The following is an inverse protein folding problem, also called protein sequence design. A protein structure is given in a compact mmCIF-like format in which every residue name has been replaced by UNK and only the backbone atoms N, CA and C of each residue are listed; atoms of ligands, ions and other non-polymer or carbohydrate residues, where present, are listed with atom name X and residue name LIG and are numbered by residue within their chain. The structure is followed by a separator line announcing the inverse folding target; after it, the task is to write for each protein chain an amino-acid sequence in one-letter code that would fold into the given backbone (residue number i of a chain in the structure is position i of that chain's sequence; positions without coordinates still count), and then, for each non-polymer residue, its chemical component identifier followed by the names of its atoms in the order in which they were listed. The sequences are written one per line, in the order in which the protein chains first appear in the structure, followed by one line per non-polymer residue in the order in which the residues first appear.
data_IF_574606360581
#
_entry.id   IF_574606360581
#
_cell.length_a   1.000
_cell.length_b   1.000
_cell.length_c   1.000
_cell.angle_alpha   90.00
_cell.angle_beta   90.00
_cell.angle_gamma   90.00
#
_symmetry.space_group_name_H-M   'P 1'
#
loop_
_entity.id
_entity.type
_entity.pdbx_description
1 polymer ?
#
# COMPACT_ATOMS: atom_id res chain seq x y z
N UNK A 1 6.18 -13.43 -19.88
CA UNK A 1 7.09 -13.77 -20.71
C UNK A 1 6.39 -12.51 -22.06
N UNK A 2 5.29 -11.84 -22.33
CA UNK A 2 4.87 -10.83 -23.22
C UNK A 2 5.33 -9.51 -23.42
N UNK A 3 6.38 -9.17 -23.50
CA UNK A 3 6.95 -7.92 -23.39
C UNK A 3 8.43 -7.50 -23.68
N UNK A 4 9.06 -8.81 -24.57
CA UNK A 4 9.76 -8.63 -25.22
C UNK A 4 9.85 -8.59 -26.72
N UNK A 5 10.16 -8.09 -27.76
CA UNK A 5 10.01 -8.51 -29.49
C UNK A 5 10.94 -9.46 -29.60
N UNK A 6 10.68 -10.19 -30.65
CA UNK A 6 11.22 -11.47 -30.96
C UNK A 6 12.45 -11.00 -31.53
N UNK A 7 12.14 -9.84 -32.03
CA UNK A 7 13.43 -8.98 -33.16
C UNK A 7 14.82 -8.61 -32.00
N UNK A 8 14.22 -7.99 -30.37
CA UNK A 8 15.19 -7.97 -29.91
C UNK A 8 15.84 -8.91 -28.91
N UNK A 9 15.48 -10.21 -28.60
CA UNK A 9 15.51 -11.55 -28.49
C UNK A 9 16.71 -12.21 -29.06
N UNK A 10 16.40 -11.80 -30.56
CA UNK A 10 17.15 -12.54 -31.68
C UNK A 10 18.36 -11.96 -31.31
N UNK A 11 18.46 -10.37 -31.94
CA UNK A 11 19.83 -9.73 -31.50
C UNK A 11 20.32 -9.78 -30.23
N UNK A 12 19.78 -9.78 -29.01
CA UNK A 12 20.68 -9.97 -28.14
C UNK A 12 21.15 -11.70 -27.88
N UNK A 13 20.67 -12.30 -28.70
CA UNK A 13 21.15 -14.06 -29.07
C UNK A 13 22.35 -14.12 -29.95
N UNK A 14 22.24 -13.37 -30.97
CA UNK A 14 23.27 -13.21 -31.73
C UNK A 14 24.36 -12.29 -31.21
N UNK A 15 24.28 -11.51 -30.58
CA UNK A 15 25.43 -10.72 -29.62
C UNK A 15 26.35 -11.42 -28.75
N UNK A 16 25.48 -12.78 -28.13
CA UNK A 16 26.05 -13.28 -26.79
C UNK A 16 26.29 -14.50 -27.78
N UNK A 17 26.53 -15.34 -28.99
CA UNK A 17 27.24 -16.01 -29.96
C UNK A 17 28.41 -15.54 -30.07
N UNK A 18 28.55 -14.21 -30.77
CA UNK A 18 29.84 -13.56 -31.23
C UNK A 18 30.45 -13.50 -30.18
N UNK A 19 30.32 -13.05 -29.18
CA UNK A 19 31.17 -12.53 -27.96
C UNK A 19 31.37 -14.47 -27.17
N UNK A 20 30.53 -15.31 -27.56
CA UNK A 20 30.81 -17.07 -27.71
C UNK A 20 32.10 -17.04 -28.06
N UNK A 21 31.75 -16.50 -29.45
CA UNK A 21 33.00 -17.51 -30.55
C UNK A 21 34.63 -16.21 -30.33
N UNK A 22 34.25 -15.39 -29.59
CA UNK A 22 35.67 -14.34 -30.09
C UNK A 22 36.38 -15.10 -28.47
N UNK A 23 35.89 -15.78 -27.46
CA UNK A 23 36.23 -16.17 -26.35
C UNK A 23 36.66 -17.90 -26.57
N UNK A 24 35.94 -18.70 -27.18
CA UNK A 24 36.11 -19.56 -26.99
C UNK A 24 37.10 -20.21 -27.62
N UNK A 25 37.23 -21.14 -26.55
CA UNK A 25 39.20 -21.97 -26.63
C UNK A 25 38.68 -23.42 -26.83
N UNK A 26 39.46 -24.13 -28.29
CA UNK A 26 39.04 -25.35 -28.45
C UNK A 26 39.96 -26.12 -27.91
N UNK A 27 41.19 -25.59 -27.33
CA UNK A 27 42.18 -26.43 -26.30
C UNK A 27 41.68 -27.14 -25.53
N UNK A 28 40.65 -26.38 -24.54
CA UNK A 28 39.45 -27.55 -23.55
C UNK A 28 38.98 -28.20 -24.13
N UNK A 29 38.55 -28.54 -25.41
CA UNK A 29 37.74 -30.01 -25.77
C UNK A 29 36.19 -30.01 -25.37
N UNK A 30 35.84 -29.06 -25.12
CA UNK A 30 34.19 -28.86 -25.50
C UNK A 30 33.68 -28.43 -26.44
N UNK A 31 32.76 -28.59 -27.06
CA UNK A 31 31.90 -28.16 -28.20
C UNK A 31 31.49 -26.89 -27.85
N UNK A 32 31.65 -26.03 -29.18
CA UNK A 32 31.36 -24.35 -28.92
C UNK A 32 30.15 -24.72 -28.52
N UNK A 33 28.89 -25.49 -28.74
CA UNK A 33 27.08 -25.04 -28.47
C UNK A 33 27.42 -25.20 -27.14
N UNK A 34 27.48 -25.96 -26.26
CA UNK A 34 27.71 -25.93 -24.78
C UNK A 34 28.29 -24.98 -24.21
N UNK A 35 29.19 -24.18 -24.72
CA UNK A 35 29.82 -22.89 -24.29
C UNK A 35 28.53 -21.74 -24.45
N UNK A 36 27.90 -21.40 -25.53
CA UNK A 36 27.60 -20.49 -26.52
C UNK A 36 25.78 -20.69 -25.49
N UNK A 37 25.73 -21.76 -25.64
CA UNK A 37 24.07 -22.72 -24.97
C UNK A 37 23.82 -21.71 -23.26
N UNK A 38 24.82 -21.58 -22.97
CA UNK A 38 24.88 -20.78 -21.67
C UNK A 38 25.16 -19.39 -21.80
N UNK A 39 25.74 -18.80 -22.75
CA UNK A 39 25.83 -17.66 -22.57
C UNK A 39 24.69 -16.95 -23.17
N UNK A 40 24.09 -17.38 -23.98
CA UNK A 40 22.69 -16.84 -24.66
C UNK A 40 21.41 -17.01 -23.62
N UNK A 41 21.75 -18.13 -22.68
CA UNK A 41 20.15 -18.58 -22.11
C UNK A 41 20.88 -17.59 -20.89
N UNK A 42 22.27 -17.07 -20.76
CA UNK A 42 22.02 -16.29 -19.31
C UNK A 42 22.27 -14.63 -20.01
N UNK A 43 22.16 -14.09 -21.50
CA UNK A 43 21.92 -13.03 -22.06
C UNK A 43 20.51 -13.01 -22.00
N UNK A 44 19.33 -13.68 -22.29
CA UNK A 44 17.92 -13.98 -22.43
C UNK A 44 17.44 -13.92 -20.65
N UNK A 45 18.32 -13.73 -19.72
CA UNK A 45 17.47 -13.78 -18.60
C UNK A 45 18.05 -11.90 -18.18
N UNK A 46 19.51 -11.69 -18.55
CA UNK A 46 19.31 -10.60 -18.28
C UNK A 46 18.26 -9.22 -19.35
N UNK A 47 18.41 -9.75 -20.48
CA UNK A 47 17.56 -8.96 -21.22
C UNK A 47 16.06 -8.66 -20.50
N UNK A 48 15.25 -9.78 -19.98
CA UNK A 48 14.01 -10.40 -19.50
C UNK A 48 14.04 -9.26 -17.96
N UNK A 49 15.06 -9.15 -16.92
CA UNK A 49 15.26 -8.61 -15.97
C UNK A 49 15.70 -6.84 -16.31
N UNK A 50 16.41 -6.66 -17.12
CA UNK A 50 16.18 -5.63 -17.78
C UNK A 50 15.01 -4.57 -17.93
N UNK A 51 14.38 -5.29 -18.68
CA UNK A 51 13.00 -4.84 -19.23
C UNK A 51 12.09 -4.89 -18.28
N UNK A 52 11.74 -5.34 -17.08
CA UNK A 52 10.93 -5.49 -15.95
C UNK A 52 11.69 -4.36 -14.92
N UNK A 53 13.10 -3.83 -15.34
CA UNK A 53 13.29 -2.89 -14.27
C UNK A 53 12.98 -1.14 -14.73
N UNK A 54 12.82 -1.45 -16.15
CA UNK A 54 12.63 -0.46 -17.10
C UNK A 54 11.50 -0.17 -16.77
N UNK A 55 10.56 -1.14 -17.24
CA UNK A 55 9.10 -0.91 -16.54
C UNK A 55 8.88 -0.66 -15.36
N UNK A 56 9.26 -1.25 -14.52
CA UNK A 56 9.28 -0.63 -13.15
C UNK A 56 9.29 0.63 -12.54
N UNK A 57 10.00 1.44 -13.72
CA UNK A 57 11.10 2.66 -12.98
C UNK A 57 10.70 4.09 -13.99
N UNK A 58 9.72 3.41 -15.39
CA UNK A 58 9.30 4.57 -16.41
C UNK A 58 8.40 3.87 -17.02
N UNK A 59 6.93 3.70 -15.87
CA UNK A 59 5.78 3.61 -16.29
C UNK A 59 5.03 4.56 -17.51
N UNK A 60 5.15 4.22 -18.72
CA UNK A 60 5.12 5.66 -19.91
C UNK A 60 4.09 4.97 -21.08
N UNK A 61 2.72 5.47 -21.59
CA UNK A 61 1.71 5.38 -22.12
C UNK A 61 0.97 4.85 -21.63
N UNK A 62 -0.25 5.25 -21.54
CA UNK A 62 -1.53 4.75 -21.09
C UNK A 62 -1.53 2.97 -21.69
N UNK A 63 -1.47 2.23 -21.11
CA UNK A 63 -2.21 0.81 -21.47
C UNK A 63 -2.97 0.40 -20.35
N UNK A 64 -4.31 0.57 -20.80
CA UNK A 64 -5.22 -0.32 -20.02
C UNK A 64 -5.60 -1.40 -19.87
N UNK A 65 -5.25 -2.39 -20.12
CA UNK A 65 -4.67 -4.34 -20.52
C UNK A 65 -3.91 -4.37 -18.99
N UNK A 66 -3.19 -3.51 -18.56
CA UNK A 66 -1.76 -3.19 -17.94
C UNK A 66 -1.22 -2.60 -16.85
N UNK A 67 -2.78 -2.02 -16.43
CA UNK A 67 -2.64 -1.16 -15.16
C UNK A 67 -3.23 -2.15 -14.29
N UNK A 68 -2.61 -1.67 -12.79
CA UNK A 68 -3.23 -2.89 -11.72
C UNK A 68 -4.92 -2.19 -11.51
N UNK A 69 -6.08 -3.42 -11.32
CA UNK A 69 -6.60 -3.05 -11.29
C UNK A 69 -6.88 -1.91 -9.78
N UNK A 70 -7.76 -0.81 -9.91
CA UNK A 70 -7.72 0.20 -8.77
C UNK A 70 -8.58 -0.55 -7.91
N UNK A 71 -9.39 -1.87 -7.96
CA UNK A 71 -9.88 -2.42 -7.12
C UNK A 71 -9.69 -2.14 -5.71
N UNK A 72 -8.50 -2.60 -5.34
CA UNK A 72 -7.68 -2.46 -4.03
C UNK A 72 -7.87 -1.25 -3.52
N UNK A 73 -7.35 -0.55 -4.09
CA UNK A 73 -7.30 1.01 -3.61
C UNK A 73 -8.75 1.80 -3.56
N UNK A 74 -9.67 1.52 -4.64
CA UNK A 74 -11.29 1.07 -4.56
C UNK A 74 -11.67 0.63 -3.01
N UNK A 75 -11.45 -0.16 -2.95
CA UNK A 75 -11.68 -0.98 -1.78
C UNK A 75 -11.24 -0.82 -0.59
N UNK A 76 -10.35 -0.35 -0.22
CA UNK A 76 -9.60 0.71 0.74
C UNK A 76 -10.68 1.72 1.23
N UNK A 77 -10.86 2.79 0.06
CA UNK A 77 -11.27 3.55 0.27
C UNK A 77 -12.54 3.53 0.63
N UNK A 78 -13.56 2.62 0.20
CA UNK A 78 -15.26 2.31 0.66
C UNK A 78 -14.98 1.48 2.08
N UNK A 79 -14.23 0.46 2.28
CA UNK A 79 -13.94 0.00 3.66
C UNK A 79 -13.50 1.35 4.44
N UNK A 80 -12.88 2.32 4.46
CA UNK A 80 -12.34 3.63 5.16
C UNK A 80 -14.14 4.24 5.26
N UNK A 81 -14.68 4.45 4.01
CA UNK A 81 -15.68 5.38 4.37
C UNK A 81 -17.09 4.68 4.84
N UNK A 82 -17.16 3.54 4.75
CA UNK A 82 -17.93 2.83 5.82
C UNK A 82 -18.01 2.52 7.34
N UNK A 83 -16.59 2.67 7.21
CA UNK A 83 -16.27 2.36 9.10
C UNK A 83 -16.42 4.03 9.70
N UNK A 84 -16.34 5.27 8.80
CA UNK A 84 -16.49 6.15 8.85
C UNK A 84 -17.71 6.64 9.72
N UNK A 85 -18.63 6.42 8.41
CA UNK A 85 -20.57 6.29 8.46
C UNK A 85 -20.95 5.39 9.90
N UNK A 86 -20.37 3.98 10.07
CA UNK A 86 -20.74 3.06 11.37
C UNK A 86 -20.23 3.94 12.57
N UNK A 87 -19.21 4.70 12.62
CA UNK A 87 -18.68 5.55 13.69
C UNK A 87 -19.81 6.54 13.71
N UNK A 88 -19.99 7.14 13.07
CA UNK A 88 -20.74 8.52 12.93
C UNK A 88 -21.95 8.16 14.08
N UNK A 89 -22.80 6.97 13.19
CA UNK A 89 -23.87 6.08 13.80
C UNK A 89 -23.94 5.92 15.26
N UNK A 90 -22.74 5.10 15.95
CA UNK A 90 -22.73 5.00 17.17
C UNK A 90 -22.81 6.03 17.87
N UNK A 91 -22.17 7.64 17.42
CA UNK A 91 -21.67 8.81 18.11
C UNK A 91 -23.11 9.57 18.07
N UNK A 92 -24.13 9.51 17.36
CA UNK A 92 -25.39 10.18 16.71
C UNK A 92 -26.25 9.52 18.16
N UNK A 93 -26.36 8.26 17.60
CA UNK A 93 -27.61 7.44 18.27
C UNK A 93 -27.09 7.12 20.00
N UNK A 94 -25.75 7.53 20.25
CA UNK A 94 -25.15 7.09 21.46
C UNK A 94 -25.31 5.81 21.83
N UNK A 95 -25.05 4.99 20.72
CA UNK A 95 -25.25 3.44 20.87
C UNK A 95 -24.25 2.61 21.76
N UNK A 96 -22.82 3.33 22.06
CA UNK A 96 -22.04 3.01 23.18
C UNK A 96 -22.23 3.43 24.55
N UNK A 97 -23.61 3.57 24.77
CA UNK A 97 -24.05 4.55 25.92
C UNK A 97 -22.89 5.57 26.89
N UNK A 98 -22.50 6.28 26.04
CA UNK A 98 -21.15 7.48 26.63
C UNK A 98 -21.95 7.86 27.75
N UNK A 99 -21.34 8.42 28.49
CA UNK A 99 -21.74 9.35 30.03
C UNK A 99 -21.39 10.66 29.47
N UNK A 100 -21.95 12.00 29.22
CA UNK A 100 -22.39 13.33 29.25
C UNK A 100 -21.27 13.50 29.03
N UNK A 101 -20.03 13.45 29.98
CA UNK A 101 -18.53 14.25 30.10
C UNK A 101 -17.78 13.13 29.19
N UNK A 102 -18.01 11.72 28.79
CA UNK A 102 -17.45 10.96 27.75
C UNK A 102 -17.69 11.54 26.05
N UNK A 103 -18.69 11.74 26.00
CA UNK A 103 -19.31 12.43 24.79
C UNK A 103 -18.68 13.96 24.25
N UNK A 104 -18.57 14.83 25.50
CA UNK A 104 -17.65 15.86 25.11
C UNK A 104 -16.38 15.93 25.23
N UNK A 105 -15.91 14.73 25.73
CA UNK A 105 -14.60 14.48 25.60
C UNK A 105 -14.56 14.00 24.03
N UNK A 106 -15.00 12.67 23.70
CA UNK A 106 -14.51 12.05 22.23
C UNK A 106 -14.76 13.49 20.89
N UNK A 107 -15.84 14.37 20.84
CA UNK A 107 -16.33 15.19 20.26
C UNK A 107 -15.36 16.03 19.65
N UNK A 108 -14.57 16.56 21.05
CA UNK A 108 -13.91 18.13 21.08
C UNK A 108 -12.55 17.26 20.60
N UNK A 109 -11.91 16.44 20.99
CA UNK A 109 -10.67 15.61 21.04
C UNK A 109 -10.88 15.79 19.44
N UNK A 110 -12.05 14.94 18.42
CA UNK A 110 -11.86 14.35 17.60
C UNK A 110 -12.57 15.30 16.16
N UNK A 111 -13.08 16.56 16.51
CA UNK A 111 -13.56 17.39 15.86
C UNK A 111 -14.64 16.64 15.44
N UNK A 112 -15.62 15.85 16.12
CA UNK A 112 -16.96 15.36 15.48
C UNK A 112 -18.22 16.39 15.89
N UNK A 113 -18.07 16.73 14.35
CA UNK A 113 -19.41 17.94 14.63
C UNK A 113 -19.49 19.22 15.05
N UNK A 114 -17.70 19.40 15.17
CA UNK A 114 -17.13 20.52 14.83
C UNK A 114 -17.49 21.44 13.57
N UNK A 115 -17.05 23.13 12.99
CA UNK A 115 -16.45 22.99 11.90
C UNK A 115 -15.14 23.06 11.82
N UNK A 116 -14.26 22.99 12.93
CA UNK A 116 -12.93 22.55 13.44
C UNK A 116 -12.40 21.82 12.20
N UNK A 117 -11.03 21.78 11.79
CA UNK A 117 -10.61 20.50 10.62
C UNK A 117 -9.36 20.09 11.84
N UNK A 118 -9.69 20.55 13.01
CA UNK A 118 -8.45 20.00 13.88
C UNK A 118 -9.11 19.41 15.37
N UNK A 119 -8.89 18.55 15.92
CA UNK A 119 -9.22 18.37 16.94
C UNK A 119 -8.92 18.73 18.27
N UNK A 120 -9.29 18.88 19.57
CA UNK A 120 -8.48 20.01 19.95
C UNK A 120 -7.52 18.59 21.15
N UNK A 121 -6.28 19.41 21.80
CA UNK A 121 -5.66 18.78 22.70
C UNK A 121 -6.33 18.47 24.04
N UNK A 122 -5.72 17.58 25.15
CA UNK A 122 -6.05 17.12 26.02
C UNK A 122 -5.76 18.49 27.25
N UNK A 123 -4.89 19.39 26.92
CA UNK A 123 -5.12 20.61 27.84
C UNK A 123 -6.55 21.32 27.76
N UNK A 124 -6.52 21.48 25.93
CA UNK A 124 -7.48 22.45 25.62
C UNK A 124 -9.00 21.70 26.34
N UNK A 125 -9.72 20.37 26.13
CA UNK A 125 -10.44 19.63 26.66
C UNK A 125 -10.78 19.71 28.10
N UNK A 126 -9.47 19.61 28.49
CA UNK A 126 -9.23 19.82 30.18
C UNK A 126 -9.83 20.98 30.98
N UNK A 127 -9.61 22.18 30.01
CA UNK A 127 -9.86 24.25 30.36
C UNK A 127 -11.61 23.53 30.47
N UNK A 128 -12.24 23.04 29.11
CA UNK A 128 -13.50 23.33 29.04
C UNK A 128 -14.14 21.95 29.80
N UNK A 129 -13.64 20.84 30.03
CA UNK A 129 -14.60 20.35 30.96
C UNK A 129 -13.94 20.48 32.74
N UNK A 130 -12.71 21.02 32.75
CA UNK A 130 -12.61 21.48 33.88
C UNK A 130 -11.81 20.03 35.09
N UNK A 131 -11.12 19.24 34.11
CA UNK A 131 -10.77 18.46 35.04
C UNK A 131 -8.69 17.97 34.51
N UNK A 132 -8.34 17.54 34.96
CA UNK A 132 -6.87 17.10 34.92
C UNK A 132 -6.86 16.78 33.27
N UNK A 133 -5.33 16.78 32.62
CA UNK A 133 -5.34 16.20 31.35
C UNK A 133 -5.23 14.62 31.58
N UNK A 134 -4.46 14.17 32.98
CA UNK A 134 -4.51 12.99 32.44
C UNK A 134 -6.00 12.35 33.31
N UNK A 135 -6.52 12.98 33.78
CA UNK A 135 -8.47 12.90 33.94
C UNK A 135 -9.10 12.29 32.43
N UNK A 136 -8.88 13.32 32.07
CA UNK A 136 -8.99 13.42 30.43
C UNK A 136 -8.56 12.78 29.34
N UNK A 137 -7.85 12.17 29.97
CA UNK A 137 -6.90 11.20 28.98
C UNK A 137 -7.34 9.36 29.57
N UNK A 138 -7.90 9.26 30.88
CA UNK A 138 -8.12 8.35 30.96
C UNK A 138 -10.05 8.24 30.47
N UNK A 139 -10.64 9.45 30.86
CA UNK A 139 -12.19 9.10 30.03
C UNK A 139 -12.17 8.78 28.91
N UNK A 140 -10.86 9.24 27.90
CA UNK A 140 -11.02 9.34 26.49
C UNK A 140 -10.69 7.73 26.12
N UNK A 141 -9.76 7.31 26.84
CA UNK A 141 -9.77 5.06 27.04
C UNK A 141 -10.60 4.78 27.05
N UNK A 142 -11.31 5.05 28.55
CA UNK A 142 -12.56 4.18 28.48
C UNK A 142 -13.97 4.60 27.05
N UNK A 143 -14.35 5.50 27.18
CA UNK A 143 -14.64 6.34 25.95
C UNK A 143 -14.79 5.11 24.42
N UNK A 144 -13.08 5.25 24.19
CA UNK A 144 -13.22 4.79 22.87
C UNK A 144 -13.01 3.54 23.15
N UNK A 145 -12.57 2.83 24.23
CA UNK A 145 -12.92 1.19 24.72
C UNK A 145 -14.65 0.65 24.36
N UNK A 146 -15.78 1.32 24.64
CA UNK A 146 -17.12 1.53 24.63
C UNK A 146 -17.16 1.49 23.35
N UNK A 147 -16.40 2.29 22.67
CA UNK A 147 -17.03 2.52 20.60
C UNK A 147 -16.59 1.34 20.37
N UNK A 148 -15.57 0.97 20.53
CA UNK A 148 -14.94 -0.22 19.96
C UNK A 148 -15.89 -1.99 20.19
N UNK A 149 -16.07 -1.59 21.22
CA UNK A 149 -17.44 -2.65 21.92
C UNK A 149 -18.49 -2.69 21.00
N UNK A 150 -19.03 -1.21 21.03
CA UNK A 150 -19.90 -1.18 20.17
C UNK A 150 -20.27 -1.32 19.09
N UNK A 151 -19.26 -0.87 18.00
CA UNK A 151 -18.57 -1.19 16.52
C UNK A 151 -18.01 -3.23 16.36
N UNK A 152 -18.22 -3.86 17.53
CA UNK A 152 -17.48 -5.04 17.45
C UNK A 152 -18.79 -5.96 17.56
N UNK A 153 -19.61 -5.40 18.07
CA UNK A 153 -21.03 -5.62 18.01
C UNK A 153 -22.08 -5.21 16.97
N UNK A 154 -21.95 -4.28 16.08
CA UNK A 154 -22.68 -3.95 14.86
C UNK A 154 -22.23 -5.04 13.37
N UNK A 155 -21.37 -5.53 13.95
CA UNK A 155 -20.45 -6.44 12.61
C UNK A 155 -21.39 -7.82 12.83
#
# INVERSE_FOLDING_TARGET
MNGIEFLELVSEGNMALLRSVEKFDISRGFKLSTYACRAILKSFNRLASKMGRYRSRFPTEFDPDLERSDYDVMKHQYERDDSVESLRDILSRNRANLNDVERTVVMERFAIGSDSPKGQTLSQVGKIVGLTNERVRQIQNHALGKIRTAMSRSK
#
